data_IF_389100631493
#
_entry.id   IF_389100631493
#
_cell.length_a   1.000
_cell.length_b   1.000
_cell.length_c   1.000
_cell.angle_alpha   90.00
_cell.angle_beta   90.00
_cell.angle_gamma   90.00
#
_symmetry.space_group_name_H-M   'P 1'
#
loop_
_entity.id
_entity.type
_entity.pdbx_description
1 polymer ?
#
# COMPACT_ATOMS: atom_id res chain seq x y z
N UNK A 1 -13.25 -9.36 -31.87
CA UNK A 1 -12.15 -9.14 -30.96
C UNK A 1 -10.58 -9.32 -31.79
N UNK A 2 -9.73 -8.57 -32.50
CA UNK A 2 -8.23 -9.13 -32.66
C UNK A 2 -7.70 -10.08 -31.27
N UNK A 3 -7.02 -11.09 -32.05
CA UNK A 3 -5.86 -11.58 -30.68
C UNK A 3 -5.50 -10.47 -30.06
N UNK A 4 -4.63 -9.86 -30.40
CA UNK A 4 -3.94 -8.52 -30.08
C UNK A 4 -4.52 -7.64 -28.90
N UNK A 5 -6.15 -7.50 -28.96
CA UNK A 5 -7.02 -6.76 -27.99
C UNK A 5 -7.01 -7.84 -27.23
N UNK A 6 -7.84 -9.26 -27.54
CA UNK A 6 -8.09 -9.91 -26.32
C UNK A 6 -6.83 -9.94 -25.14
N UNK A 7 -5.49 -10.50 -25.82
CA UNK A 7 -4.23 -10.07 -24.86
C UNK A 7 -3.95 -9.12 -24.12
N UNK A 8 -4.52 -7.89 -24.47
CA UNK A 8 -4.56 -6.56 -24.21
C UNK A 8 -5.05 -6.70 -22.84
N UNK A 9 -6.44 -7.05 -23.07
CA UNK A 9 -8.03 -6.52 -21.90
C UNK A 9 -7.32 -8.12 -20.93
N UNK A 10 -6.79 -9.32 -21.06
CA UNK A 10 -6.46 -10.24 -20.50
C UNK A 10 -5.42 -9.67 -19.17
N UNK A 11 -4.45 -9.04 -19.97
CA UNK A 11 -3.01 -8.40 -19.16
C UNK A 11 -3.84 -7.53 -18.12
N UNK A 12 -4.77 -6.44 -18.56
CA UNK A 12 -5.58 -5.53 -17.91
C UNK A 12 -6.65 -6.27 -17.05
N UNK A 13 -7.22 -7.43 -17.15
CA UNK A 13 -8.01 -8.24 -16.17
C UNK A 13 -7.08 -8.26 -14.64
N UNK A 14 -6.22 -9.17 -15.09
CA UNK A 14 -4.82 -9.84 -14.59
C UNK A 14 -4.50 -8.36 -13.48
N UNK A 15 -4.29 -7.28 -13.80
CA UNK A 15 -3.38 -5.98 -13.43
C UNK A 15 -4.89 -5.69 -12.68
N UNK A 16 -5.86 -5.31 -12.49
CA UNK A 16 -7.13 -5.51 -11.66
C UNK A 16 -6.98 -6.15 -10.62
N UNK A 17 -7.13 -7.27 -10.68
CA UNK A 17 -7.56 -8.27 -9.67
C UNK A 17 -6.15 -8.13 -8.81
N UNK A 18 -4.63 -8.08 -9.36
CA UNK A 18 -4.07 -7.89 -8.41
C UNK A 18 -3.94 -6.69 -7.61
N UNK A 19 -4.07 -5.70 -7.91
CA UNK A 19 -4.48 -4.13 -7.73
C UNK A 19 -5.55 -4.31 -6.30
N UNK A 20 -6.93 -5.18 -7.15
CA UNK A 20 -7.00 -5.02 -5.52
C UNK A 20 -7.03 -5.95 -4.32
N UNK A 21 -6.53 -7.06 -4.96
CA UNK A 21 -5.70 -7.45 -3.67
C UNK A 21 -4.70 -6.63 -3.25
N UNK A 22 -3.82 -6.41 -3.68
CA UNK A 22 -3.21 -5.38 -3.22
C UNK A 22 -3.59 -3.57 -2.32
N UNK A 23 -4.43 -3.84 -2.61
CA UNK A 23 -5.59 -2.43 -1.92
C UNK A 23 -6.05 -3.16 -0.55
N UNK A 24 -6.47 -4.31 -0.62
CA UNK A 24 -7.17 -4.93 0.63
C UNK A 24 -6.30 -5.47 1.20
N UNK A 25 -5.17 -5.69 1.09
CA UNK A 25 -4.07 -5.55 1.98
C UNK A 25 -3.83 -4.52 3.06
N UNK A 26 -3.45 -3.34 1.61
CA UNK A 26 -3.59 -2.12 2.13
C UNK A 26 -3.83 -1.30 3.17
N UNK A 27 -5.61 -1.54 2.76
CA UNK A 27 -6.72 -1.24 3.80
C UNK A 27 -6.61 -2.10 5.19
N UNK A 28 -6.55 -3.25 5.39
CA UNK A 28 -6.23 -4.05 6.59
C UNK A 28 -5.36 -3.55 7.71
N UNK A 29 -4.35 -3.30 6.90
CA UNK A 29 -2.79 -2.71 7.62
C UNK A 29 -3.54 -1.28 7.95
N UNK A 30 -4.09 -0.04 7.63
CA UNK A 30 -4.72 0.64 7.78
C UNK A 30 -5.45 0.92 9.20
N UNK A 31 -6.29 0.01 9.01
CA UNK A 31 -7.50 -0.08 9.79
C UNK A 31 -6.81 -0.66 11.03
N UNK A 32 -6.11 -1.93 11.28
CA UNK A 32 -5.72 -2.01 12.22
C UNK A 32 -4.42 -1.56 12.62
N UNK A 33 -3.36 -0.24 12.10
CA UNK A 33 -2.91 1.16 12.94
C UNK A 33 -4.15 1.84 13.59
N UNK A 34 -5.28 2.15 13.09
CA UNK A 34 -6.38 3.27 13.40
C UNK A 34 -6.92 2.58 14.40
N UNK A 35 -7.52 1.23 14.36
CA UNK A 35 -8.24 0.74 15.69
C UNK A 35 -7.64 0.06 16.71
N UNK A 36 -6.10 0.14 16.35
CA UNK A 36 -5.40 -0.05 17.81
C UNK A 36 -4.78 1.00 18.31
N UNK A 37 -5.18 2.32 17.98
CA UNK A 37 -4.70 3.85 17.74
C UNK A 37 -2.98 3.56 18.06
N UNK A 38 -2.60 3.13 17.05
CA UNK A 38 -0.96 3.01 17.10
C UNK A 38 -0.32 4.43 16.76
N UNK A 39 -1.16 5.02 16.45
CA UNK A 39 -1.03 6.37 15.59
C UNK A 39 -0.75 8.00 16.33
N UNK A 40 -1.96 7.14 18.03
CA UNK A 40 -1.97 8.19 18.73
C UNK A 40 -0.64 9.08 19.66
N UNK A 41 -0.62 10.42 19.19
CA UNK A 41 0.60 10.98 20.21
C UNK A 41 0.25 10.48 21.56
N UNK A 42 -0.46 10.63 22.36
CA UNK A 42 -0.85 9.81 23.61
C UNK A 42 -0.69 8.51 24.18
N UNK A 43 -0.13 7.58 23.50
CA UNK A 43 0.04 6.28 23.50
C UNK A 43 1.50 6.71 24.64
N UNK A 44 1.54 6.34 25.84
CA UNK A 44 2.34 6.30 27.05
C UNK A 44 3.64 6.21 25.97
N UNK A 45 4.52 7.09 25.22
CA UNK A 45 5.96 6.88 25.43
C UNK A 45 6.30 6.64 26.85
N UNK A 46 7.33 5.89 26.81
CA UNK A 46 7.78 5.67 28.14
C UNK A 46 8.77 7.15 28.25
N UNK A 47 9.19 7.03 29.93
CA UNK A 47 9.71 8.05 30.21
C UNK A 47 11.02 8.76 29.05
N UNK A 48 11.67 7.22 28.54
CA UNK A 48 12.75 7.26 27.87
C UNK A 48 12.05 7.91 25.92
N UNK A 49 11.11 8.18 26.07
CA UNK A 49 10.41 8.41 24.63
C UNK A 49 10.36 7.68 23.47
N UNK A 50 10.33 6.51 24.59
CA UNK A 50 9.45 4.92 23.44
C UNK A 50 8.52 4.68 23.79
N UNK A 51 7.89 3.75 22.92
CA UNK A 51 6.06 3.02 23.29
C UNK A 51 7.01 2.00 23.85
N UNK A 52 6.27 1.05 24.58
CA UNK A 52 6.89 -0.36 24.37
C UNK A 52 7.52 -0.99 23.73
N UNK A 53 8.35 -1.32 23.51
CA UNK A 53 9.37 -1.89 22.45
C UNK A 53 8.69 -2.84 21.17
N UNK A 54 7.46 -3.62 21.64
CA UNK A 54 6.94 -4.37 20.83
C UNK A 54 6.01 -3.75 19.88
N UNK A 55 5.05 -2.68 20.56
CA UNK A 55 3.94 -1.47 19.60
C UNK A 55 5.01 -1.21 19.13
N UNK A 56 5.95 -0.58 19.30
CA UNK A 56 6.98 0.34 18.15
C UNK A 56 7.53 -0.90 16.94
N UNK A 57 7.71 -2.02 17.42
CA UNK A 57 8.40 -2.96 16.51
C UNK A 57 6.77 -3.01 15.08
N UNK A 58 5.67 -3.33 15.84
CA UNK A 58 4.59 -3.49 15.00
C UNK A 58 4.14 -2.35 14.73
N UNK A 59 3.73 -1.03 15.01
CA UNK A 59 3.29 0.36 14.32
C UNK A 59 4.47 0.43 13.03
N UNK A 60 5.77 -0.13 13.32
CA UNK A 60 6.84 0.40 11.77
C UNK A 60 6.58 -0.40 10.97
N UNK A 61 6.25 -1.78 11.48
CA UNK A 61 5.47 -3.22 10.63
C UNK A 61 4.68 -2.91 9.81
N UNK A 62 3.28 -2.56 10.36
CA UNK A 62 2.18 -2.54 9.70
C UNK A 62 2.58 -1.08 8.72
N UNK A 63 2.76 0.28 9.24
CA UNK A 63 3.17 1.10 8.58
C UNK A 63 3.81 1.11 7.15
N UNK A 64 4.91 0.71 7.51
CA UNK A 64 5.78 0.07 5.90
C UNK A 64 4.64 -0.96 5.06
N UNK A 65 4.24 -1.89 6.14
CA UNK A 65 3.53 -2.87 4.74
C UNK A 65 2.25 -2.05 4.38
N UNK A 66 1.48 -1.04 5.10
CA UNK A 66 0.38 -0.79 4.29
C UNK A 66 0.70 0.71 3.12
N UNK A 67 1.96 1.11 3.40
CA UNK A 67 2.82 2.19 2.21
C UNK A 67 3.38 1.20 0.64
N UNK A 68 3.54 -0.07 1.13
CA UNK A 68 4.45 -1.00 0.24
C UNK A 68 2.84 -1.51 -0.51
N UNK A 69 2.03 -2.28 0.43
CA UNK A 69 0.93 -2.53 -0.47
C UNK A 69 0.15 -1.45 -1.50
N UNK A 70 -0.10 -0.45 -0.47
CA UNK A 70 -0.99 0.86 -1.63
C UNK A 70 -0.31 1.44 -2.44
N UNK A 71 1.86 0.98 -2.32
CA UNK A 71 2.29 1.59 -3.68
C UNK A 71 2.41 0.55 -4.71
N UNK A 72 1.96 -0.31 -4.39
CA UNK A 72 2.73 -1.62 -5.79
C UNK A 72 1.50 -1.73 -7.01
N UNK A 73 0.23 -1.14 -6.78
CA UNK A 73 -0.68 -0.64 -7.96
C UNK A 73 -0.06 0.28 -8.36
N UNK A 74 0.77 1.54 -7.77
CA UNK A 74 1.29 2.13 -8.92
C UNK A 74 2.58 2.16 -9.42
N UNK A 75 3.41 1.64 -9.26
CA UNK A 75 5.07 1.28 -9.64
C UNK A 75 5.18 -0.14 -9.74
N UNK A 76 6.61 0.67 -11.17
CA UNK A 76 6.86 -0.49 -11.60
C UNK A 76 8.37 -0.87 -11.42
N UNK A 77 8.47 -2.13 -10.75
CA UNK A 77 10.00 -2.31 -10.45
C UNK A 77 10.67 -2.66 -11.87
N UNK A 78 11.45 -1.40 -11.88
CA UNK A 78 12.55 -1.02 -12.84
C UNK A 78 13.65 -2.58 -13.02
N UNK A 79 13.53 -3.28 -14.22
CA UNK A 79 14.78 -3.70 -14.80
C UNK A 79 14.35 -5.28 -14.37
N UNK A 80 12.80 -5.56 -14.12
CA UNK A 80 12.57 -7.11 -14.63
C UNK A 80 11.71 -7.05 -15.89
N UNK A 81 12.24 -7.57 -16.57
CA UNK A 81 11.49 -8.78 -18.16
C UNK A 81 10.35 -8.90 -17.87
N UNK A 82 9.73 -9.19 -16.65
CA UNK A 82 8.01 -8.74 -16.55
C UNK A 82 8.18 -7.85 -15.21
N UNK A 83 8.13 -6.20 -16.08
CA UNK A 83 7.42 -5.18 -14.96
C UNK A 83 6.21 -5.28 -14.43
N UNK A 84 6.18 -5.49 -13.35
CA UNK A 84 4.50 -5.51 -12.88
C UNK A 84 3.43 -4.49 -13.60
N UNK A 85 2.64 -5.03 -13.92
CA UNK A 85 1.81 -3.99 -14.62
C UNK A 85 1.38 -2.92 -13.60
N UNK A 86 1.50 -1.63 -14.04
CA UNK A 86 0.89 -0.42 -13.18
C UNK A 86 -0.35 -0.10 -13.63
N UNK A 87 -1.08 0.46 -12.25
CA UNK A 87 -2.91 0.59 -12.82
C UNK A 87 -2.36 2.09 -13.34
N UNK A 88 -3.74 1.79 -14.65
CA UNK A 88 -3.58 3.09 -15.86
C UNK A 88 -3.97 4.30 -14.68
N UNK A 89 -3.04 5.60 -15.12
CA UNK A 89 -3.35 6.78 -14.00
C UNK A 89 -5.24 6.62 -14.53
N UNK A 90 -5.78 7.13 -15.48
CA UNK A 90 -7.12 6.90 -16.27
C UNK A 90 -8.58 6.49 -15.24
N UNK A 91 -7.57 5.23 -14.77
CA UNK A 91 -8.53 4.45 -13.65
C UNK A 91 -8.79 5.32 -12.17
N UNK A 92 -7.57 5.70 -11.37
CA UNK A 92 -7.21 6.16 -10.29
C UNK A 92 -7.60 7.50 -10.09
N UNK A 93 -6.54 8.26 -10.89
CA UNK A 93 -6.78 9.61 -11.10
C UNK A 93 -7.64 10.18 -10.92
N UNK A 94 -9.09 10.30 -11.70
CA UNK A 94 -10.54 10.76 -11.56
C UNK A 94 -10.82 10.83 -10.27
N UNK A 95 -11.05 9.67 -9.11
CA UNK A 95 -11.30 9.42 -8.01
C UNK A 95 -10.93 10.49 -7.04
N UNK A 96 -9.74 10.53 -7.20
CA UNK A 96 -8.98 11.76 -6.14
C UNK A 96 -8.91 12.85 -6.31
N UNK A 97 -9.42 14.26 -4.88
CA UNK A 97 -8.90 15.49 -5.10
C UNK A 97 -7.19 15.85 -4.97
N UNK A 98 -7.44 16.69 -4.70
CA UNK A 98 -5.77 17.29 -4.32
C UNK A 98 -4.92 16.97 -3.56
N UNK A 99 -5.99 16.85 -2.54
CA UNK A 99 -4.83 16.23 -1.02
C UNK A 99 -5.16 14.67 -1.56
N UNK A 100 -6.18 14.05 -1.87
CA UNK A 100 -5.67 12.56 -2.15
C UNK A 100 -3.99 12.20 -2.94
N UNK A 101 -4.15 12.99 -3.83
CA UNK A 101 -3.28 13.08 -4.95
C UNK A 101 -1.91 13.69 -4.17
N UNK A 102 -2.07 14.65 -3.42
CA UNK A 102 -0.45 15.09 -2.21
C UNK A 102 -0.60 13.71 -1.88
N UNK A 103 -1.32 13.07 -0.99
CA UNK A 103 -1.11 11.89 -0.01
C UNK A 103 -0.50 10.58 -0.89
N UNK A 104 -1.42 11.04 -2.22
CA UNK A 104 -0.68 9.28 -3.46
C UNK A 104 1.13 9.68 -3.43
N UNK A 105 0.86 10.57 -3.72
CA UNK A 105 2.66 10.82 -4.21
C UNK A 105 3.97 10.96 -3.22
N UNK A 106 3.14 11.20 -2.28
CA UNK A 106 3.83 10.98 -0.75
C UNK A 106 4.43 9.89 -0.40
N UNK A 107 3.70 8.83 -0.73
CA UNK A 107 3.40 7.51 0.28
C UNK A 107 3.93 7.03 -0.98
N UNK A 108 3.88 7.14 -2.53
CA UNK A 108 4.95 6.61 -3.28
C UNK A 108 6.21 6.84 -3.22
N UNK A 109 6.77 8.51 -2.65
CA UNK A 109 8.23 8.47 -2.32
C UNK A 109 8.59 7.94 -1.15
N UNK A 110 7.61 8.06 -0.02
CA UNK A 110 7.76 7.35 1.17
C UNK A 110 8.54 5.60 1.00
N UNK A 111 7.31 4.80 0.10
CA UNK A 111 8.35 3.61 -0.51
C UNK A 111 9.52 3.81 -1.30
N UNK A 112 9.50 4.27 -2.58
CA UNK A 112 11.03 5.14 -2.60
C UNK A 112 12.13 4.91 -2.13
N UNK A 113 12.00 5.66 -0.84
CA UNK A 113 13.03 6.00 0.38
C UNK A 113 13.51 4.86 0.85
N UNK A 114 12.27 3.87 1.36
CA UNK A 114 12.16 2.52 1.77
C UNK A 114 13.43 1.86 1.18
N UNK A 115 13.18 1.92 0.17
CA UNK A 115 13.43 0.45 -1.26
C UNK A 115 15.05 1.36 -1.43
N UNK A 116 15.51 2.70 -1.27
CA UNK A 116 16.39 3.32 -2.13
C UNK A 116 17.47 3.17 -0.53
N UNK A 117 18.26 2.29 -0.11
CA UNK A 117 19.36 2.04 0.59
C UNK A 117 20.32 3.22 0.18
N UNK A 118 20.04 4.46 -0.11
CA UNK A 118 20.65 5.44 -0.50
C UNK A 118 19.90 6.44 0.25
N UNK A 119 19.09 6.78 1.30
CA UNK A 119 18.90 7.32 2.20
C UNK A 119 19.57 7.00 3.73
N UNK A 120 20.64 6.47 3.83
CA UNK A 120 21.51 6.10 4.83
C UNK A 120 22.29 6.96 5.38
N UNK A 121 22.27 7.73 4.68
CA UNK A 121 23.29 9.32 4.96
C UNK A 121 22.02 10.26 5.27
N UNK A 122 21.01 10.00 5.28
CA UNK A 122 19.85 11.08 6.09
C UNK A 122 19.36 10.94 7.36
N UNK A 123 19.66 9.33 7.76
CA UNK A 123 19.24 9.00 9.29
C UNK A 123 20.79 9.54 10.01
N UNK A 124 20.55 10.29 10.74
CA UNK A 124 21.33 9.97 12.51
C UNK A 124 20.95 8.80 12.44
N UNK A 125 21.63 7.69 12.11
CA UNK A 125 21.61 5.93 12.29
C UNK A 125 22.97 5.72 13.85
N UNK A 126 22.24 5.66 15.07
CA UNK A 126 22.56 5.17 16.10
C UNK A 126 23.01 3.67 16.13
N UNK A 127 23.67 3.34 16.72
CA UNK A 127 24.21 1.72 16.33
C UNK A 127 23.86 1.34 17.82
N UNK A 128 22.54 1.09 18.50
CA UNK A 128 22.53 -0.10 19.04
C UNK A 128 22.39 -1.53 19.58
N UNK A 129 23.04 -2.15 20.67
CA UNK A 129 22.97 -3.84 20.33
C UNK A 129 21.70 -4.26 21.17
N UNK A 130 20.86 -5.04 20.41
CA UNK A 130 19.77 -5.21 20.87
C UNK A 130 19.73 -6.83 20.33
N UNK A 131 19.68 -7.75 21.77
CA UNK A 131 19.67 -9.31 21.83
C UNK A 131 21.77 -9.77 21.21
N UNK A 132 22.56 -9.11 21.36
CA UNK A 132 23.89 -8.86 21.30
C UNK A 132 24.35 -9.11 19.87
N UNK A 133 22.93 -8.37 18.79
CA UNK A 133 23.52 -8.13 17.40
C UNK A 133 23.64 -6.31 17.34
N UNK A 134 24.64 -5.95 16.94
CA UNK A 134 23.96 -4.65 16.55
C UNK A 134 23.30 -4.43 15.86
N UNK A 135 21.63 -3.83 16.11
CA UNK A 135 20.68 -2.87 15.29
C UNK A 135 21.14 -1.61 15.02
N UNK A 136 20.59 -1.09 13.91
CA UNK A 136 19.99 0.69 13.65
C UNK A 136 18.81 1.02 14.34
N UNK A 137 19.23 1.75 15.38
CA UNK A 137 17.92 2.82 16.10
C UNK A 137 18.16 3.71 14.99
N UNK A 138 17.35 4.03 13.99
CA UNK A 138 16.87 5.03 12.99
C UNK A 138 16.13 6.27 14.33
N UNK A 139 16.66 7.08 14.88
CA UNK A 139 16.17 8.57 15.29
C UNK A 139 14.26 7.78 16.30
N UNK A 140 13.71 8.79 16.70
CA UNK A 140 12.44 8.37 17.00
C UNK A 140 12.14 7.85 15.81
N UNK A 141 10.82 6.94 16.12
CA UNK A 141 9.80 5.85 15.14
C UNK A 141 9.41 7.36 14.00
N UNK A 142 9.76 7.49 12.94
CA UNK A 142 8.80 8.23 11.64
C UNK A 142 7.54 7.82 12.01
N UNK A 143 6.57 8.58 12.39
CA UNK A 143 5.07 8.41 12.39
C UNK A 143 4.60 8.28 10.86
N UNK A 144 5.41 7.27 10.22
CA UNK A 144 4.65 7.27 9.01
C UNK A 144 3.74 7.66 8.62
N UNK A 145 2.29 7.56 9.43
CA UNK A 145 1.18 7.98 9.38
C UNK A 145 0.79 9.13 10.55
N UNK A 146 -0.07 9.59 10.52
CA UNK A 146 -0.95 10.02 11.44
C UNK A 146 -2.35 9.60 11.22
N UNK A 147 -3.07 10.12 12.25
CA UNK A 147 -4.80 9.90 12.30
C UNK A 147 -5.55 10.18 10.96
N UNK A 148 -5.09 11.13 10.62
CA UNK A 148 -6.12 11.93 9.26
C UNK A 148 -5.43 11.35 8.05
N UNK A 149 -4.36 10.74 7.77
CA UNK A 149 -3.64 10.58 7.09
C UNK A 149 -4.20 9.05 6.58
N UNK A 150 -4.22 8.37 7.87
CA UNK A 150 -5.19 6.63 7.54
C UNK A 150 -6.47 7.24 7.49
N UNK A 151 -7.09 7.74 7.47
CA UNK A 151 -8.79 7.89 7.69
C UNK A 151 -8.51 8.40 5.92
N UNK A 152 -8.42 9.32 5.56
CA UNK A 152 -7.64 9.76 4.27
C UNK A 152 -7.50 8.40 3.16
N UNK A 153 -6.03 7.46 3.61
CA UNK A 153 -5.93 6.49 2.88
C UNK A 153 -7.23 5.61 3.09
N UNK A 154 -7.90 5.23 4.08
CA UNK A 154 -8.55 4.04 4.03
C UNK A 154 -9.89 4.48 3.07
N UNK A 155 -10.05 6.20 3.25
CA UNK A 155 -11.10 6.32 1.90
C UNK A 155 -10.57 6.33 0.87
N UNK A 156 -9.83 6.62 0.06
CA UNK A 156 -8.72 6.39 -1.13
C UNK A 156 -8.92 5.46 -1.62
N UNK A 157 -8.61 4.33 -0.89
CA UNK A 157 -8.46 2.70 -1.09
C UNK A 157 -10.15 2.21 -1.53
N UNK A 158 -10.92 2.91 -0.81
CA UNK A 158 -12.46 2.07 -0.43
C UNK A 158 -12.75 2.94 -1.91
N UNK A 159 -12.52 4.21 -2.10
CA UNK A 159 -12.89 4.79 -3.82
C UNK A 159 -11.99 3.49 -5.07
N UNK A 160 -10.99 3.54 -4.87
CA UNK A 160 -10.54 2.44 -5.90
C UNK A 160 -11.15 0.85 -5.81
N UNK A 161 -11.01 -0.04 -4.76
CA UNK A 161 -11.95 -1.20 -4.78
C UNK A 161 -13.00 -1.37 -5.23
N UNK A 162 -14.10 -0.33 -4.63
CA UNK A 162 -14.91 -0.36 -5.61
C UNK A 162 -14.98 0.15 -7.07
N UNK A 163 -14.27 0.91 -7.43
CA UNK A 163 -13.89 1.40 -9.04
C UNK A 163 -13.62 0.33 -9.76
N UNK A 164 -12.55 -0.79 -8.98
CA UNK A 164 -11.87 -1.84 -9.75
C UNK A 164 -12.93 -3.31 -9.59
N UNK A 165 -13.45 -3.14 -8.26
CA UNK A 165 -14.70 -4.46 -8.31
C UNK A 165 -15.70 -4.36 -10.01
N UNK A 166 -16.45 -2.82 -10.42
CA UNK A 166 -17.20 -3.19 -11.47
C UNK A 166 -16.12 -3.03 -12.88
N UNK A 167 -15.10 -2.53 -12.74
CA UNK A 167 -14.48 -2.91 -14.22
C UNK A 167 -13.77 -4.27 -14.25
N UNK A 168 -13.36 -5.44 -12.51
CA UNK A 168 -13.22 -6.48 -13.04
C UNK A 168 -14.39 -7.45 -13.27
N UNK A 169 -15.44 -6.96 -12.62
CA UNK A 169 -16.75 -7.73 -13.34
C UNK A 169 -16.84 -7.42 -14.53
N UNK A 170 -16.33 -6.68 -15.29
CA UNK A 170 -16.95 -6.14 -16.77
C UNK A 170 -15.68 -6.90 -17.39
N UNK A 171 -14.57 -7.34 -17.33
CA UNK A 171 -13.93 -8.00 -17.80
C UNK A 171 -13.85 -9.76 -17.86
N UNK A 172 -14.60 -10.06 -16.45
CA UNK A 172 -14.62 -11.25 -16.18
C UNK A 172 -16.18 -11.95 -17.33
N UNK A 173 -16.95 -10.94 -17.62
CA UNK A 173 -17.94 -11.87 -18.42
C UNK A 173 -17.15 -11.91 -19.83
N UNK A 174 -16.22 -11.11 -20.21
CA UNK A 174 -15.31 -11.20 -21.16
C UNK A 174 -14.24 -12.59 -21.60
N UNK A 175 -14.09 -13.47 -20.06
CA UNK A 175 -13.12 -14.56 -19.75
C UNK A 175 -13.29 -15.60 -18.51
N UNK A 176 -14.29 -15.57 -18.61
CA UNK A 176 -15.37 -16.57 -17.42
C UNK A 176 -16.15 -16.71 -17.86
N UNK A 177 -16.33 -17.69 -18.79
CA UNK A 177 -17.86 -18.59 -19.32
C UNK A 177 -18.81 -18.36 -17.90
N UNK A 178 -20.26 -17.62 -18.23
CA UNK A 178 -21.19 -18.11 -16.78
C UNK A 178 -21.52 -19.77 -17.47
N UNK A 179 -21.30 -20.22 -15.93
CA UNK A 179 -21.50 -21.76 -16.42
C UNK A 179 -22.99 -21.66 -16.69
N UNK A 180 -23.48 -23.00 -17.35
CA UNK A 180 -24.96 -22.94 -17.68
C UNK A 180 -26.06 -23.33 -16.16
N UNK A 181 -26.87 -22.53 -16.00
CA UNK A 181 -27.66 -22.73 -15.39
C UNK A 181 -28.30 -24.10 -15.39
N UNK A 182 -28.25 -24.82 -14.38
CA UNK A 182 -28.65 -26.26 -14.15
C UNK A 182 -30.13 -26.40 -14.26
N UNK A 183 -31.09 -26.70 -15.62
CA UNK A 183 -32.68 -26.84 -15.12
C UNK A 183 -32.90 -27.69 -14.31
N UNK A 184 -33.28 -27.40 -12.74
CA UNK A 184 -33.74 -28.43 -12.21
C UNK A 184 -35.01 -29.00 -12.80
#
# INVERSE_FOLDING_TARGET
MSQARREDAQRLFRRLVISDEDLYEALSFADLLLSRQLCDPLVDWNDDGFLNGEDHIILRGLSQSAIVAYSRPFLSSKGAKAAKPVLPERIWKPLYDSDDLALHYELLARRKRAVAHSDADVWEAEVDIFAGRATVVTGPPIRDFDEQELRRLISMIGKLIEELADRIEAHRQLFVPTPPVRST
#
